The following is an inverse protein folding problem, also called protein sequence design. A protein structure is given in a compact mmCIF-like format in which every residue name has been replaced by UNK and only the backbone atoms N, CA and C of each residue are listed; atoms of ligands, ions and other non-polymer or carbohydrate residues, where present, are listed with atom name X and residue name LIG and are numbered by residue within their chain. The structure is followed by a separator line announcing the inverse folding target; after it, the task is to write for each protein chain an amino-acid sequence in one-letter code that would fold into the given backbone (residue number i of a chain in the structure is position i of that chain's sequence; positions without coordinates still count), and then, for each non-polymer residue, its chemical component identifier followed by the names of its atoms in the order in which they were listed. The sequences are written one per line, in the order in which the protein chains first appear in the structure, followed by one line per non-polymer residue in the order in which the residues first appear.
data_IF_725783740324
#
_entry.id   IF_725783740324
#
_cell.length_a   1.000
_cell.length_b   1.000
_cell.length_c   1.000
_cell.angle_alpha   90.00
_cell.angle_beta   90.00
_cell.angle_gamma   90.00
#
_symmetry.space_group_name_H-M   'P 1'
#
loop_
_entity.id
_entity.type
_entity.pdbx_description
1 polymer ?
#
# COMPACT_ATOMS: atom_id res chain seq x y z
N UNK A 1 12.33 -7.50 0.12
CA UNK A 1 12.01 -6.56 -0.96
C UNK A 1 12.52 -6.82 -2.38
N UNK A 2 11.82 -6.69 -3.41
CA UNK A 2 12.71 -6.52 -4.80
C UNK A 2 13.78 -6.25 -5.02
N UNK A 3 14.85 -5.90 -4.69
CA UNK A 3 15.64 -5.66 -5.01
C UNK A 3 16.00 -5.45 -6.72
N UNK A 4 15.88 -6.04 -7.47
CA UNK A 4 15.75 -6.18 -8.89
C UNK A 4 14.75 -5.21 -9.36
N UNK A 5 13.40 -5.24 -9.01
CA UNK A 5 12.57 -4.24 -8.91
C UNK A 5 13.13 -2.89 -8.69
N UNK A 6 13.89 -2.29 -7.66
CA UNK A 6 13.85 -0.87 -7.52
C UNK A 6 15.35 -0.71 -8.12
N UNK A 7 16.36 -2.01 -8.80
CA UNK A 7 17.21 -1.42 -9.59
C UNK A 7 16.85 -1.07 -11.16
N UNK A 8 15.67 -1.52 -11.50
CA UNK A 8 15.28 -1.76 -13.11
C UNK A 8 15.29 -0.04 -13.37
N UNK A 9 15.71 -0.24 -14.66
CA UNK A 9 15.48 0.69 -15.64
C UNK A 9 14.04 1.34 -15.90
N UNK A 10 13.26 0.16 -16.32
CA UNK A 10 11.75 0.21 -16.31
C UNK A 10 11.50 -0.84 -15.48
N UNK A 11 10.07 -0.27 -15.15
CA UNK A 11 9.08 -1.03 -14.21
C UNK A 11 8.09 -1.61 -15.36
N UNK A 12 7.84 -3.17 -14.86
CA UNK A 12 6.49 -3.77 -15.61
C UNK A 12 5.55 -2.92 -15.89
N UNK A 13 4.68 -3.07 -16.91
CA UNK A 13 3.62 -2.23 -16.85
C UNK A 13 2.49 -2.12 -15.80
N UNK A 14 2.18 -3.66 -14.82
CA UNK A 14 1.58 -4.14 -13.81
C UNK A 14 2.41 -4.52 -12.86
N UNK A 15 1.72 -3.81 -11.97
CA UNK A 15 2.63 -4.34 -10.24
C UNK A 15 1.65 -4.75 -9.05
N UNK A 16 1.95 -6.39 -8.79
CA UNK A 16 1.69 -6.75 -7.75
C UNK A 16 1.61 -6.00 -6.70
N UNK A 17 1.11 -6.57 -5.37
CA UNK A 17 0.65 -5.93 -4.01
C UNK A 17 2.23 -5.80 -3.90
N UNK A 18 3.14 -6.88 -4.11
CA UNK A 18 4.31 -6.31 -3.29
C UNK A 18 5.45 -5.40 -4.07
N UNK A 19 5.03 -5.80 -5.34
CA UNK A 19 6.14 -4.52 -6.22
C UNK A 19 5.60 -3.22 -6.21
N UNK A 20 3.71 -2.88 -6.00
CA UNK A 20 3.72 -1.53 -5.42
C UNK A 20 3.87 -0.99 -3.95
N UNK A 21 4.00 -1.96 -3.00
CA UNK A 21 4.68 -1.77 -1.95
C UNK A 21 5.86 -1.42 -1.72
N UNK A 22 6.97 -1.79 -2.69
CA UNK A 22 8.19 -1.51 -2.92
C UNK A 22 8.35 -0.03 -3.49
N UNK A 23 7.39 0.31 -4.65
CA UNK A 23 7.92 1.54 -5.10
C UNK A 23 7.26 2.30 -4.19
N UNK A 24 5.78 2.78 -3.44
CA UNK A 24 5.50 3.26 -2.73
C UNK A 24 6.35 3.54 -1.51
N UNK A 25 7.22 2.39 -0.95
CA UNK A 25 7.85 2.54 0.31
C UNK A 25 7.36 2.39 1.31
N UNK A 26 5.99 1.40 1.47
CA UNK A 26 4.91 0.99 2.33
C UNK A 26 5.05 -0.66 2.58
N UNK A 27 4.62 -0.94 3.82
CA UNK A 27 4.88 -2.49 3.42
C UNK A 27 3.38 -3.26 3.07
N UNK A 28 3.82 -4.39 2.20
CA UNK A 28 2.69 -5.10 1.38
C UNK A 28 1.37 -5.46 2.05
N UNK A 29 1.19 -5.67 3.54
CA UNK A 29 -0.24 -5.44 4.57
C UNK A 29 -0.57 -4.28 4.64
N UNK A 30 0.08 -2.95 4.05
CA UNK A 30 -0.59 -1.71 4.10
C UNK A 30 -1.35 -1.58 2.72
N UNK A 31 -1.02 -2.14 1.41
CA UNK A 31 -1.60 -2.19 0.26
C UNK A 31 -3.09 -2.26 0.54
N UNK A 32 -3.85 -3.37 1.05
CA UNK A 32 -4.82 -3.30 1.02
C UNK A 32 -5.56 -2.29 1.93
N UNK A 33 -5.07 -2.07 3.01
CA UNK A 33 -5.69 -0.41 4.04
C UNK A 33 -6.06 0.39 2.91
N UNK A 34 -4.75 0.88 1.95
CA UNK A 34 -5.13 2.33 0.80
C UNK A 34 -5.86 1.82 -0.19
N UNK A 35 -6.01 0.51 -0.75
CA UNK A 35 -7.21 0.20 -1.06
C UNK A 35 -8.43 0.31 -0.47
N UNK A 36 -8.87 0.29 0.60
CA UNK A 36 -9.91 0.38 1.28
C UNK A 36 -10.38 1.68 1.44
N UNK A 37 -9.45 2.84 1.52
CA UNK A 37 -9.41 3.94 1.52
C UNK A 37 -9.86 4.50 0.14
N UNK A 38 -9.14 4.11 -0.80
CA UNK A 38 -9.87 5.04 -2.04
C UNK A 38 -8.72 5.27 -2.58
N UNK A 39 -7.56 5.10 -1.78
CA UNK A 39 -6.29 5.65 -2.42
C UNK A 39 -5.17 5.24 -3.72
N UNK A 40 -5.86 4.05 -3.72
CA UNK A 40 -5.67 2.71 -4.62
C UNK A 40 -6.59 1.79 -5.36
N UNK A 41 -6.24 1.93 -6.44
CA UNK A 41 -7.34 1.65 -7.54
C UNK A 41 -7.08 0.17 -8.28
N UNK A 42 -7.47 -0.85 -7.74
CA UNK A 42 -6.85 -2.26 -8.42
C UNK A 42 -7.32 -2.44 -9.74
N UNK A 43 -6.26 -3.20 -10.78
CA UNK A 43 -7.28 -3.32 -12.39
C UNK A 43 -8.04 -4.74 -12.26
N UNK A 44 -8.93 -4.63 -12.88
CA UNK A 44 -10.04 -5.07 -13.54
C UNK A 44 -10.86 -6.00 -12.16
N UNK A 45 -11.23 -5.17 -11.40
CA UNK A 45 -12.33 -5.48 -10.41
C UNK A 45 -12.02 -6.96 -9.32
N UNK A 46 -10.92 -6.94 -8.84
CA UNK A 46 -10.70 -8.18 -8.56
C UNK A 46 -11.30 -8.61 -7.17
N UNK A 47 -12.04 -9.74 -6.86
CA UNK A 47 -12.60 -9.91 -5.38
C UNK A 47 -11.51 -9.94 -4.41
N UNK A 48 -12.26 -9.64 -3.16
CA UNK A 48 -11.95 -9.28 -1.97
C UNK A 48 -10.90 -9.46 -1.48
N UNK A 49 -10.31 -11.03 -2.02
CA UNK A 49 -9.24 -12.26 -1.50
C UNK A 49 -8.56 -12.45 -2.56
N UNK A 50 -8.97 -11.54 -3.93
CA UNK A 50 -8.10 -11.79 -5.19
C UNK A 50 -6.57 -11.43 -5.07
N UNK A 51 -6.03 -11.47 -6.22
CA UNK A 51 -4.36 -10.98 -5.89
C UNK A 51 -4.82 -9.64 -7.25
N UNK A 52 -4.07 -8.57 -6.72
CA UNK A 52 -4.48 -7.31 -7.06
C UNK A 52 -3.33 -6.72 -7.68
N UNK A 53 -3.22 -5.97 -8.62
CA UNK A 53 -2.19 -5.57 -10.07
C UNK A 53 -2.75 -4.13 -10.35
N UNK A 54 -2.21 -2.98 -10.57
CA UNK A 54 -1.97 -1.85 -10.01
C UNK A 54 -1.29 -1.11 -11.59
N UNK A 55 -1.83 -0.21 -11.93
CA UNK A 55 -0.78 0.25 -13.22
C UNK A 55 -0.07 0.61 -12.77
N UNK A 56 1.46 0.38 -13.32
CA UNK A 56 2.70 1.37 -13.05
C UNK A 56 2.88 2.92 -13.07
N UNK A 57 2.28 3.50 -14.37
CA UNK A 57 2.67 4.68 -14.43
C UNK A 57 1.74 5.30 -13.34
N UNK A 58 0.73 5.24 -12.92
CA UNK A 58 -0.33 5.72 -11.77
C UNK A 58 0.38 5.40 -10.49
N UNK A 59 1.04 4.40 -10.43
CA UNK A 59 1.95 4.57 -8.91
C UNK A 59 2.92 5.46 -8.95
N UNK A 60 3.92 5.16 -10.45
CA UNK A 60 4.85 6.25 -10.57
C UNK A 60 4.55 7.65 -10.34
N UNK A 61 3.15 8.41 -10.21
CA UNK A 61 2.89 9.42 -10.42
C UNK A 61 2.31 9.88 -8.80
N UNK A 62 1.87 9.01 -8.20
CA UNK A 62 1.48 9.08 -6.87
C UNK A 62 2.58 8.97 -5.75
N UNK A 63 4.36 8.51 -6.65
CA UNK A 63 5.40 8.78 -5.96
C UNK A 63 5.80 10.48 -5.93
N UNK A 64 5.54 10.86 -6.97
CA UNK A 64 5.67 12.42 -6.82
C UNK A 64 4.21 13.12 -6.46
N UNK A 65 3.33 12.76 -5.65
CA UNK A 65 2.34 13.33 -5.42
C UNK A 65 2.72 13.40 -3.69
N UNK A 66 3.01 14.91 -2.97
CA UNK A 66 3.06 15.12 -1.95
C UNK A 66 1.60 14.59 -1.35
N UNK A 67 0.92 15.50 -1.93
CA UNK A 67 -0.57 15.24 -0.64
C UNK A 67 -1.25 14.09 -1.16
N UNK A 68 -0.63 12.77 -2.03
CA UNK A 68 -1.43 11.59 -1.67
C UNK A 68 -0.28 11.01 -0.90
N UNK A 69 0.71 11.20 -0.75
CA UNK A 69 1.73 10.66 0.03
C UNK A 69 1.48 10.78 2.07
N UNK A 70 0.78 12.19 1.93
CA UNK A 70 1.00 13.13 2.94
C UNK A 70 -0.41 11.97 3.69
N UNK A 71 -1.77 12.30 2.66
CA UNK A 71 -2.40 11.50 3.00
C UNK A 71 -2.59 9.86 3.03
N UNK A 72 -1.85 9.23 2.58
CA UNK A 72 -1.88 7.77 2.58
C UNK A 72 -0.93 7.45 4.11
N UNK A 73 0.22 8.63 4.31
CA UNK A 73 1.00 8.40 5.40
C UNK A 73 0.26 8.86 6.33
N UNK A 74 -0.38 9.38 6.85
CA UNK A 74 -2.03 9.56 8.01
C UNK A 74 -2.50 8.31 8.32
N UNK A 75 -3.19 7.80 6.96
CA UNK A 75 -4.25 6.58 6.97
C UNK A 75 -3.57 5.30 7.15
N UNK A 76 -2.81 5.47 7.10
CA UNK A 76 -1.24 4.20 7.91
C UNK A 76 -1.09 4.49 8.69
N UNK A 77 -0.56 5.80 9.49
CA UNK A 77 -0.14 6.12 10.79
C UNK A 77 -1.71 5.65 11.65
N UNK A 78 -2.85 5.88 11.45
CA UNK A 78 -4.07 5.62 12.19
C UNK A 78 -4.07 4.14 12.37
N UNK A 79 -4.15 3.66 11.30
CA UNK A 79 -3.98 2.16 11.01
C UNK A 79 -3.33 1.25 12.09
N UNK A 80 -2.36 1.64 12.13
CA UNK A 80 -1.05 1.13 12.72
C UNK A 80 -1.05 1.62 14.67
N UNK A 81 -1.68 2.52 14.49
CA UNK A 81 -2.05 3.39 15.76
C UNK A 81 -3.24 2.68 16.36
N UNK A 82 -4.28 1.99 15.60
CA UNK A 82 -5.46 1.17 15.92
C UNK A 82 -5.59 0.16 16.32
N UNK A 83 -4.29 -0.42 15.59
CA UNK A 83 -4.18 -2.07 15.61
C UNK A 83 -3.21 -2.47 17.06
N UNK A 84 -2.14 -1.53 17.14
CA UNK A 84 -1.33 -1.20 18.45
C UNK A 84 -2.56 -1.14 19.46
N UNK A 85 -3.16 0.31 19.31
CA UNK A 85 -4.36 -0.03 20.84
C UNK A 85 -5.42 -1.12 21.02
N UNK A 86 -5.65 -1.98 19.85
CA UNK A 86 -6.42 -3.09 19.83
C UNK A 86 -5.50 -4.15 20.78
N UNK A 87 -4.02 -4.59 20.46
CA UNK A 87 -3.79 -4.78 21.06
C UNK A 87 -3.06 -4.90 22.65
N UNK A 88 -3.14 -3.62 22.44
CA UNK A 88 -2.68 -3.36 24.13
C UNK A 88 -3.77 -3.32 24.80
N UNK A 89 -5.03 -2.91 24.33
CA UNK A 89 -6.72 -2.89 24.87
C UNK A 89 -6.29 -4.25 25.91
N UNK A 90 -6.37 -5.31 25.32
CA UNK A 90 -6.12 -6.57 25.54
C UNK A 90 -5.38 -6.70 26.62
N UNK A 91 -4.03 -6.19 26.66
CA UNK A 91 -3.65 -6.76 27.59
C UNK A 91 -3.60 -5.53 29.18
N UNK A 92 -4.50 -4.13 29.19
CA UNK A 92 -4.49 -3.66 29.49
C UNK A 92 -5.44 -3.90 30.65
N UNK A 93 -6.48 -3.99 30.03
CA UNK A 93 -7.74 -4.77 30.72
C UNK A 93 -7.49 -6.12 31.59
N UNK A 94 -6.84 -6.79 31.39
CA UNK A 94 -6.84 -7.85 31.91
C UNK A 94 -6.30 -8.04 33.42
#
# INVERSE_FOLDING_TARGET
MDWQLLNCRRLPARLDKNQTAAVLGVLPYEIPVLVSAGLLKPLGRPSANGHKFFIADEILDLTHDRAWLEKATRILIKFRHDKTQRELGCQLVA
#
